data_IF_890507662158
#
_entry.id   IF_890507662158
#
_cell.length_a   1.000
_cell.length_b   1.000
_cell.length_c   1.000
_cell.angle_alpha   90.00
_cell.angle_beta   90.00
_cell.angle_gamma   90.00
#
_symmetry.space_group_name_H-M   'P 1'
#
loop_
_entity.id
_entity.type
_entity.pdbx_description
1 polymer ?
#
# COMPACT_ATOMS: atom_id res chain seq x y z
N UNK A 1 -1.82 32.55 7.71
CA UNK A 1 -1.49 32.73 5.49
C UNK A 1 -1.68 31.57 5.37
N UNK A 2 -2.33 32.09 4.66
CA UNK A 2 -3.24 30.58 3.76
C UNK A 2 -2.42 30.22 2.54
N UNK A 3 -1.38 29.07 2.88
CA UNK A 3 -0.91 28.47 1.80
C UNK A 3 -1.92 27.68 1.06
N UNK A 4 -1.95 28.13 0.24
CA UNK A 4 -2.56 27.32 -1.35
C UNK A 4 -1.53 26.21 -1.59
N UNK A 5 -1.71 24.92 -1.34
CA UNK A 5 -1.06 24.04 -1.84
C UNK A 5 -1.94 24.00 -3.33
N UNK A 6 -1.18 23.93 -3.98
CA UNK A 6 -1.31 22.89 -5.40
C UNK A 6 -0.62 22.33 -5.17
N UNK A 7 -1.63 20.64 -5.23
CA UNK A 7 -0.69 19.19 -5.46
C UNK A 7 -1.20 19.24 -6.65
N UNK A 8 -0.51 18.82 -7.64
CA UNK A 8 -1.19 17.87 -9.20
C UNK A 8 -0.64 16.68 -8.80
N UNK A 9 -1.54 15.88 -8.65
CA UNK A 9 -1.53 14.30 -9.02
C UNK A 9 -0.61 13.74 -9.67
N UNK A 10 0.79 13.87 -9.78
CA UNK A 10 1.46 13.32 -10.61
C UNK A 10 1.29 11.34 -10.32
N UNK A 11 0.76 10.80 -10.42
CA UNK A 11 1.35 9.41 -10.55
C UNK A 11 2.26 9.74 -11.94
N UNK A 12 2.98 9.97 -11.70
CA UNK A 12 4.27 9.22 -12.45
C UNK A 12 4.60 8.17 -12.09
N UNK A 13 4.33 7.09 -12.98
CA UNK A 13 4.68 5.29 -12.63
C UNK A 13 6.17 6.00 -12.87
N UNK A 14 6.72 4.93 -11.46
CA UNK A 14 8.38 5.02 -11.45
C UNK A 14 8.97 4.06 -12.23
N UNK A 15 9.65 4.15 -13.18
CA UNK A 15 10.28 2.78 -13.84
C UNK A 15 10.19 1.74 -12.92
N UNK A 16 9.49 0.56 -13.28
CA UNK A 16 9.08 -0.77 -12.41
C UNK A 16 11.14 -1.36 -12.76
N UNK A 17 11.53 -1.58 -11.18
CA UNK A 17 12.79 -2.16 -11.10
C UNK A 17 12.48 -3.51 -10.48
N UNK A 18 13.66 -4.80 -11.89
CA UNK A 18 13.36 -5.53 -11.52
C UNK A 18 14.02 -5.78 -10.05
N UNK A 19 13.27 -6.72 -9.34
CA UNK A 19 14.50 -7.41 -7.80
C UNK A 19 15.70 -7.34 -7.86
N UNK A 20 16.76 -6.91 -6.81
CA UNK A 20 17.91 -7.01 -7.00
C UNK A 20 18.56 -8.53 -7.39
N UNK A 21 19.90 -8.16 -7.93
CA UNK A 21 20.22 -9.96 -8.25
C UNK A 21 20.95 -10.31 -7.02
N UNK A 22 20.52 -11.72 -6.71
CA UNK A 22 20.88 -12.24 -5.34
C UNK A 22 19.63 -12.60 -3.90
N UNK A 23 18.52 -12.05 -4.33
CA UNK A 23 17.44 -12.70 -3.33
C UNK A 23 17.30 -13.47 -3.41
N UNK A 24 17.29 -14.30 -2.07
CA UNK A 24 16.61 -15.96 -1.98
C UNK A 24 15.11 -15.43 -1.68
N UNK A 25 14.91 -16.10 -2.71
CA UNK A 25 12.82 -15.87 -2.97
C UNK A 25 12.81 -17.09 -1.96
N UNK A 26 13.63 -18.06 -1.40
CA UNK A 26 12.98 -19.18 -0.92
C UNK A 26 13.45 -19.29 0.55
N UNK A 27 14.19 -18.54 0.95
CA UNK A 27 14.41 -17.83 2.52
C UNK A 27 12.83 -17.51 3.37
N UNK A 28 12.85 -17.16 4.70
CA UNK A 28 12.10 -17.27 5.78
C UNK A 28 11.10 -16.38 4.95
N UNK A 29 9.73 -15.83 5.28
CA UNK A 29 8.72 -15.10 4.62
C UNK A 29 7.38 -15.40 5.22
N UNK A 30 6.90 -13.95 5.00
CA UNK A 30 5.20 -14.13 4.77
C UNK A 30 4.63 -14.15 3.34
N UNK A 31 3.62 -14.62 3.31
CA UNK A 31 3.44 -14.80 1.47
C UNK A 31 1.24 -14.32 1.80
N UNK A 32 1.65 -13.12 1.13
CA UNK A 32 -0.26 -12.96 0.66
C UNK A 32 -0.14 -13.50 -1.21
N UNK A 33 -1.41 -14.35 -1.15
CA UNK A 33 -1.61 -14.63 -2.28
C UNK A 33 -3.17 -13.30 -2.78
N UNK A 34 -2.87 -12.66 -3.77
CA UNK A 34 -4.29 -12.11 -4.40
C UNK A 34 -4.86 -13.05 -5.27
N UNK A 35 -6.38 -13.64 -4.87
CA UNK A 35 -6.89 -14.79 -6.08
C UNK A 35 -7.95 -13.70 -6.53
N UNK A 36 -7.40 -13.25 -8.07
CA UNK A 36 -8.69 -12.60 -8.71
C UNK A 36 -9.97 -13.35 -9.11
N UNK A 37 -10.41 -13.01 -8.79
CA UNK A 37 -12.41 -13.74 -8.96
C UNK A 37 -12.92 -12.20 -10.09
N UNK A 38 -13.85 -12.74 -10.97
CA UNK A 38 -14.79 -12.22 -11.62
C UNK A 38 -15.83 -11.84 -11.53
N UNK A 39 -16.26 -12.27 -10.44
CA UNK A 39 -17.62 -12.51 -9.32
C UNK A 39 -16.85 -12.16 -8.43
N UNK A 40 -18.13 -10.93 -6.92
CA UNK A 40 -17.99 -10.90 -5.81
C UNK A 40 -18.34 -12.39 -4.97
N UNK A 41 -17.73 -12.46 -4.16
CA UNK A 41 -17.29 -13.57 -3.70
C UNK A 41 -18.18 -13.86 -2.63
N UNK A 42 -19.05 -15.15 -2.49
CA UNK A 42 -20.08 -14.62 -1.06
C UNK A 42 -19.74 -15.10 0.08
N UNK A 43 -19.92 -14.50 1.42
CA UNK A 43 -19.72 -14.63 2.92
C UNK A 43 -18.63 -14.33 3.41
N UNK A 44 -18.33 -14.14 4.56
CA UNK A 44 -17.26 -13.87 5.61
C UNK A 44 -15.66 -14.57 5.41
N UNK A 45 -15.18 -14.30 4.56
CA UNK A 45 -13.80 -14.62 4.61
C UNK A 45 -13.10 -14.16 5.46
N UNK A 46 -13.18 -14.16 6.57
CA UNK A 46 -12.21 -13.50 8.05
C UNK A 46 -11.90 -14.99 8.20
N UNK A 47 -10.42 -15.36 8.03
CA UNK A 47 -9.71 -16.43 8.95
C UNK A 47 -7.78 -15.87 8.98
N UNK A 48 -7.54 -15.62 9.88
CA UNK A 48 -6.16 -14.74 10.65
C UNK A 48 -5.25 -16.06 9.98
N UNK A 49 -5.55 -17.37 9.89
CA UNK A 49 -4.28 -18.02 9.72
C UNK A 49 -4.56 -18.38 8.37
N UNK A 50 -5.33 -17.40 7.27
CA UNK A 50 -5.03 -17.90 5.58
C UNK A 50 -4.08 -16.70 4.92
N UNK A 51 -3.41 -17.24 4.03
CA UNK A 51 -2.37 -16.06 3.49
C UNK A 51 -2.68 -16.15 1.77
N UNK A 52 -4.49 -15.64 1.56
CA UNK A 52 -5.16 -15.22 0.74
C UNK A 52 -6.32 -14.45 0.91
N UNK A 53 -5.87 -13.50 0.25
CA UNK A 53 -7.42 -12.87 -0.33
C UNK A 53 -8.00 -12.59 -1.83
N UNK A 54 -9.03 -12.69 -2.15
CA UNK A 54 -10.18 -12.58 -2.90
C UNK A 54 -9.97 -10.88 -3.64
N UNK A 55 -9.82 -10.74 -5.06
CA UNK A 55 -9.65 -9.38 -5.27
C UNK A 55 -10.66 -9.48 -6.69
N UNK A 56 -11.33 -8.34 -7.10
CA UNK A 56 -11.58 -8.80 -8.14
C UNK A 56 -10.47 -9.04 -9.07
N UNK A 57 -10.78 -9.33 -10.20
CA UNK A 57 -9.67 -9.66 -11.91
C UNK A 57 -10.22 -8.16 -12.66
N UNK A 58 -10.69 -7.29 -12.56
CA UNK A 58 -10.79 -5.99 -12.99
C UNK A 58 -12.02 -4.95 -12.19
N UNK A 59 -10.89 -4.13 -11.85
CA UNK A 59 -11.68 -3.29 -10.75
C UNK A 59 -12.13 -1.76 -11.93
N UNK A 60 -12.01 -1.75 -13.25
CA UNK A 60 -11.74 -0.68 -13.79
C UNK A 60 -13.03 0.04 -13.52
N UNK A 61 -14.55 -0.67 -13.34
CA UNK A 61 -15.66 -0.34 -12.75
C UNK A 61 -15.58 0.02 -11.04
N UNK A 62 -14.61 -0.51 -10.48
CA UNK A 62 -14.46 -0.03 -8.86
C UNK A 62 -13.81 1.45 -8.04
N UNK A 63 -14.88 2.12 -7.70
CA UNK A 63 -14.15 2.97 -6.57
C UNK A 63 -14.63 3.17 -5.33
N UNK A 64 -13.23 3.71 -4.82
CA UNK A 64 -13.88 4.47 -2.94
C UNK A 64 -14.06 5.17 -2.74
N UNK A 65 -15.43 5.66 -2.02
CA UNK A 65 -15.45 6.93 -1.92
C UNK A 65 -14.13 7.60 -0.84
N UNK A 66 -13.57 9.24 -1.06
CA UNK A 66 -12.36 9.60 -0.03
C UNK A 66 -13.18 10.34 0.05
N UNK A 67 -13.15 10.45 1.76
CA UNK A 67 -12.97 12.06 2.56
C UNK A 67 -12.22 13.00 1.50
N UNK A 68 -12.65 14.82 1.83
CA UNK A 68 -11.80 15.50 0.97
C UNK A 68 -10.89 16.56 1.71
N UNK A 69 -9.69 15.98 2.26
CA UNK A 69 -8.90 16.75 2.57
C UNK A 69 -8.27 17.69 1.74
N UNK A 70 -7.19 18.24 1.94
CA UNK A 70 -6.24 18.98 0.82
C UNK A 70 -6.53 19.63 0.03
N UNK A 71 -7.61 19.94 -0.16
CA UNK A 71 -9.02 20.57 -1.67
C UNK A 71 -8.99 19.55 -2.71
N UNK A 72 -8.82 18.43 -2.37
CA UNK A 72 -8.80 17.80 -3.47
C UNK A 72 -9.90 17.71 -4.14
N UNK A 73 -10.00 18.38 -5.37
CA UNK A 73 -11.46 18.27 -6.32
C UNK A 73 -12.25 16.43 -6.23
N UNK A 74 -11.43 15.31 -5.83
CA UNK A 74 -11.49 14.46 -5.97
C UNK A 74 -12.01 13.68 -4.85
N UNK A 75 -13.48 13.37 -4.74
CA UNK A 75 -14.13 12.25 -4.17
C UNK A 75 -14.28 11.20 -4.46
N UNK A 76 -13.59 10.14 -4.55
CA UNK A 76 -13.57 8.83 -5.04
C UNK A 76 -11.87 8.18 -5.38
N UNK A 77 -11.58 7.39 -5.53
CA UNK A 77 -10.13 6.38 -6.14
C UNK A 77 -10.73 5.22 -6.45
N UNK A 78 -9.88 5.57 -8.28
CA UNK A 78 -9.88 3.71 -8.70
C UNK A 78 -9.55 2.54 -7.52
N UNK A 79 -10.26 1.46 -8.30
CA UNK A 79 -9.81 0.18 -7.82
C UNK A 79 -10.15 -0.01 -6.47
N UNK A 80 -9.92 -0.87 -5.34
CA UNK A 80 -10.25 -1.26 -4.28
C UNK A 80 -9.55 -0.69 -2.91
N UNK A 81 -10.03 -1.01 -2.16
CA UNK A 81 -9.17 -0.23 -0.82
C UNK A 81 -8.66 -1.43 -0.12
N UNK A 82 -7.03 -1.76 0.61
CA UNK A 82 -6.95 -2.77 1.01
C UNK A 82 -5.93 -1.83 2.48
N UNK A 83 -6.81 -2.26 3.32
CA UNK A 83 -6.14 -1.64 4.83
C UNK A 83 -5.38 -2.22 5.03
N UNK A 84 -4.35 -1.52 5.98
CA UNK A 84 -3.37 -2.39 6.61
C UNK A 84 -3.16 -1.76 7.40
N UNK A 85 -2.84 -3.03 8.95
CA UNK A 85 -2.21 -2.53 10.45
C UNK A 85 -0.80 -3.34 10.27
N UNK A 86 -0.31 -2.85 11.67
CA UNK A 86 0.88 -3.95 11.66
C UNK A 86 0.51 -4.26 13.76
N UNK A 87 0.73 -5.36 13.60
CA UNK A 87 0.25 -6.03 14.72
C UNK A 87 1.41 -7.61 15.59
N UNK A 88 0.83 -8.45 16.39
CA UNK A 88 1.41 -9.52 16.66
C UNK A 88 1.95 -10.41 15.64
N UNK A 89 1.12 -10.46 14.97
CA UNK A 89 1.40 -11.82 13.74
C UNK A 89 1.00 -11.26 12.41
N UNK A 90 1.35 -12.14 10.96
CA UNK A 90 0.90 -11.78 9.87
C UNK A 90 -0.77 -12.17 9.89
N UNK A 91 -1.60 -11.59 9.78
CA UNK A 91 -3.05 -12.22 9.43
C UNK A 91 -3.68 -11.31 8.33
N UNK A 92 -4.36 -12.29 7.68
CA UNK A 92 -5.78 -12.12 6.71
C UNK A 92 -7.22 -11.70 7.45
N UNK A 93 -7.19 -9.87 7.52
CA UNK A 93 -8.73 -9.83 8.36
C UNK A 93 -9.42 -9.77 7.69
N UNK A 94 -9.89 -9.52 6.44
CA UNK A 94 -10.63 -9.67 5.13
C UNK A 94 -10.24 -9.89 4.35
N UNK A 95 -10.32 -11.27 3.79
CA UNK A 95 -10.15 -11.67 2.78
C UNK A 95 -11.09 -12.24 1.38
N UNK A 96 -11.96 -10.41 1.31
CA UNK A 96 -12.44 -10.54 0.27
C UNK A 96 -13.14 -9.49 -0.15
N UNK A 97 -11.67 -8.70 -0.66
CA UNK A 97 -11.46 -7.03 -1.54
C UNK A 97 -12.77 -7.62 -2.60
N UNK A 98 -13.36 -8.36 -3.27
CA UNK A 98 -14.34 -8.89 -4.05
C UNK A 98 -15.55 -7.59 -4.10
N UNK A 99 -15.79 -7.12 -3.26
CA UNK A 99 -16.92 -6.09 -2.71
C UNK A 99 -16.12 -4.49 -2.73
N UNK A 100 -15.00 -4.07 -2.85
CA UNK A 100 -14.35 -3.32 -3.15
C UNK A 100 -13.30 -3.02 -2.00
N UNK A 101 -13.13 -3.66 -0.82
CA UNK A 101 -12.55 -3.50 0.46
C UNK A 101 -11.71 -4.80 1.24
N UNK A 102 -10.50 -4.52 1.22
CA UNK A 102 -10.20 -5.70 2.30
C UNK A 102 -8.99 -5.05 2.90
N UNK A 103 -8.55 -6.30 4.00
CA UNK A 103 -7.63 -6.00 5.04
C UNK A 103 -6.58 -6.92 5.50
N UNK A 104 -5.46 -7.07 5.73
CA UNK A 104 -4.81 -7.32 6.74
C UNK A 104 -3.43 -7.08 7.55
N UNK A 105 -2.46 -8.00 8.36
CA UNK A 105 -1.86 -7.21 9.42
C UNK A 105 -0.49 -7.76 9.27
N UNK A 106 0.53 -7.42 9.03
CA UNK A 106 1.78 -7.18 9.41
C UNK A 106 2.26 -8.08 10.56
N UNK A 107 3.22 -8.79 10.72
CA UNK A 107 3.57 -9.03 11.57
C UNK A 107 4.51 -8.06 12.17
N UNK A 108 5.09 -8.34 13.33
CA UNK A 108 6.22 -7.45 13.94
C UNK A 108 7.72 -7.13 13.00
N UNK A 109 7.87 -5.94 12.90
CA UNK A 109 9.18 -5.74 12.46
C UNK A 109 9.20 -5.17 11.08
N UNK A 110 9.84 -5.32 10.34
CA UNK A 110 10.39 -4.65 9.06
C UNK A 110 10.50 -5.44 8.03
N UNK A 111 10.41 -5.04 6.74
CA UNK A 111 9.98 -6.05 5.74
C UNK A 111 10.45 -5.62 4.03
N UNK A 112 11.27 -6.54 3.51
CA UNK A 112 11.54 -6.24 2.30
C UNK A 112 10.37 -6.64 1.22
N UNK A 113 9.79 -6.17 0.32
CA UNK A 113 8.35 -6.82 0.09
C UNK A 113 8.77 -7.01 -1.60
N UNK A 114 8.32 -7.91 -1.99
CA UNK A 114 7.90 -8.67 -3.43
C UNK A 114 7.26 -8.86 -3.87
N UNK A 115 6.41 -8.71 -4.95
CA UNK A 115 5.13 -8.81 -6.16
C UNK A 115 5.69 -9.57 -7.34
N UNK A 116 4.52 -10.05 -7.18
CA UNK A 116 4.48 -10.79 -9.00
C UNK A 116 3.38 -11.65 -9.30
N UNK A 117 3.25 -11.64 -10.59
CA UNK A 117 1.72 -12.07 -11.23
C UNK A 117 1.96 -13.60 -11.96
N UNK A 118 1.49 -14.18 -11.25
CA UNK A 118 2.24 -15.64 -11.39
C UNK A 118 0.66 -16.72 -12.33
N UNK A 119 -0.66 -16.50 -12.05
CA UNK A 119 -1.10 -17.36 -12.90
C UNK A 119 -1.73 -16.04 -14.04
N UNK A 120 -2.68 -16.98 -15.02
CA UNK A 120 -2.79 -16.46 -16.46
C UNK A 120 -3.81 -14.90 -16.19
N UNK A 121 -3.46 -13.89 -16.92
CA UNK A 121 -4.08 -12.75 -17.52
C UNK A 121 -4.68 -13.09 -18.35
N UNK A 122 -5.60 -12.07 -18.88
CA UNK A 122 -6.13 -12.46 -20.68
C UNK A 122 -5.23 -12.09 -21.44
N UNK A 123 -5.07 -12.20 -22.46
CA UNK A 123 -3.91 -12.39 -23.89
C UNK A 123 -3.30 -11.40 -23.73
N UNK A 124 -3.39 -9.96 -23.37
CA UNK A 124 -3.29 -8.56 -24.26
C UNK A 124 -3.02 -8.05 -23.06
N UNK A 125 -1.73 -7.34 -22.79
CA UNK A 125 -1.49 -6.29 -21.78
C UNK A 125 -1.59 -6.12 -20.33
N UNK A 126 -2.61 -6.85 -19.41
CA UNK A 126 -2.68 -5.91 -18.61
C UNK A 126 -1.86 -6.13 -17.23
N UNK A 127 -1.85 -4.88 -16.25
CA UNK A 127 -1.02 -4.45 -15.27
C UNK A 127 -2.02 -5.23 -13.95
N UNK A 128 -1.36 -4.91 -12.95
CA UNK A 128 -1.85 -4.75 -11.45
C UNK A 128 -0.98 -3.27 -10.43
N UNK A 129 -1.31 -2.58 -10.52
CA UNK A 129 -1.13 -1.43 -9.92
C UNK A 129 -1.43 -1.02 -8.68
N UNK A 130 -0.26 -0.79 -7.39
CA UNK A 130 -0.61 -0.56 -6.43
C UNK A 130 0.08 1.04 -6.27
N UNK A 131 -0.58 1.71 -5.25
CA UNK A 131 -0.31 3.13 -4.81
C UNK A 131 -0.51 2.37 -3.54
N UNK A 132 0.47 2.92 -2.28
CA UNK A 132 0.50 3.06 -1.09
C UNK A 132 -0.06 4.39 -0.85
N UNK A 133 -0.76 4.69 0.82
CA UNK A 133 -1.47 5.59 0.95
C UNK A 133 -1.45 5.83 2.21
N UNK A 134 -0.84 6.72 3.34
CA UNK A 134 -1.24 7.10 4.87
C UNK A 134 -2.29 8.43 4.63
N UNK A 135 -3.24 7.68 5.56
CA UNK A 135 -4.07 8.96 5.99
C UNK A 135 -3.78 9.11 7.11
N UNK A 136 -3.89 10.58 7.04
CA UNK A 136 -3.29 11.71 8.44
C UNK A 136 -4.71 12.32 8.92
N UNK A 137 -5.54 12.34 9.98
CA UNK A 137 -6.39 12.64 10.80
C UNK A 137 -5.92 14.24 11.60
N UNK A 138 -6.47 15.09 11.68
CA UNK A 138 -6.06 16.52 12.92
C UNK A 138 -6.58 15.55 14.09
N UNK A 139 -6.11 16.20 15.05
CA UNK A 139 -6.56 16.08 16.59
C UNK A 139 -7.50 16.65 17.18
N UNK A 140 -8.49 17.00 15.79
CA UNK A 140 -10.14 16.65 15.89
C UNK A 140 -10.72 15.61 15.49
N UNK A 141 -9.81 14.33 14.90
CA UNK A 141 -10.17 13.35 14.03
C UNK A 141 -10.95 13.75 12.72
N UNK A 142 -10.77 15.10 12.52
CA UNK A 142 -10.78 15.35 11.18
C UNK A 142 -9.89 14.71 9.81
N UNK A 143 -10.57 14.44 8.91
CA UNK A 143 -9.00 13.60 7.86
C UNK A 143 -8.79 15.01 7.38
N UNK A 144 -7.21 14.72 7.22
CA UNK A 144 -6.66 16.33 6.73
C UNK A 144 -5.63 15.93 5.78
N UNK A 145 -4.90 14.71 5.62
CA UNK A 145 -4.26 14.49 4.80
C UNK A 145 -4.03 13.00 4.05
N UNK A 146 -3.82 13.07 2.86
CA UNK A 146 -3.39 11.81 2.22
C UNK A 146 -2.61 11.59 1.62
N UNK A 147 -0.90 11.26 2.24
CA UNK A 147 0.12 11.42 1.43
C UNK A 147 0.62 10.14 0.21
N UNK A 148 0.78 9.75 -0.09
CA UNK A 148 1.03 8.67 -1.30
C UNK A 148 2.27 8.00 -0.60
N UNK A 149 2.36 6.67 -0.88
CA UNK A 149 3.73 5.75 -0.66
C UNK A 149 3.81 4.81 -1.25
N UNK A 150 4.77 5.27 -2.42
CA UNK A 150 5.06 4.09 -3.46
C UNK A 150 4.02 4.21 -4.06
N UNK A 151 4.50 3.25 -5.13
CA UNK A 151 3.43 2.71 -6.07
C UNK A 151 4.28 1.65 -6.85
N UNK A 152 3.74 0.79 -7.65
CA UNK A 152 4.37 -0.45 -8.02
C UNK A 152 3.18 -0.98 -9.05
N UNK A 153 3.49 -0.87 -10.48
CA UNK A 153 2.98 -1.88 -11.27
C UNK A 153 3.89 -2.87 -11.88
N UNK A 154 2.94 -3.77 -11.98
CA UNK A 154 3.63 -5.22 -12.34
C UNK A 154 2.47 -6.23 -13.16
N UNK A 155 3.29 -6.79 -14.26
CA UNK A 155 2.13 -7.04 -15.71
C UNK A 155 3.37 -8.86 -15.61
N UNK A 156 2.36 -9.44 -16.68
CA UNK A 156 2.48 -10.89 -16.70
C UNK A 156 3.98 -11.15 -16.87
N UNK A 157 4.78 -11.24 -15.84
CA UNK A 157 6.05 -12.12 -16.03
C UNK A 157 6.76 -13.29 -15.06
N UNK A 158 7.72 -14.00 -15.36
CA UNK A 158 8.19 -14.82 -14.16
C UNK A 158 9.26 -14.28 -13.25
N UNK A 159 9.07 -12.79 -12.98
CA UNK A 159 10.20 -12.41 -12.11
C UNK A 159 9.50 -11.04 -11.09
N UNK A 160 10.35 -11.32 -10.15
CA UNK A 160 9.77 -10.48 -8.78
C UNK A 160 9.76 -9.36 -9.08
N UNK A 161 9.29 -8.44 -8.72
CA UNK A 161 9.42 -7.04 -8.60
C UNK A 161 9.55 -6.35 -7.28
N UNK A 162 10.54 -5.39 -7.09
CA UNK A 162 10.95 -4.94 -5.33
C UNK A 162 9.65 -4.24 -5.57
N UNK A 163 8.99 -4.05 -4.27
CA UNK A 163 7.97 -3.58 -4.18
C UNK A 163 7.70 -2.78 -2.78
N UNK A 164 8.58 -2.73 -1.86
CA UNK A 164 9.22 -1.90 -0.98
C UNK A 164 9.33 -0.83 -0.70
N UNK A 165 9.29 -0.20 -1.58
CA UNK A 165 8.73 1.34 -1.32
C UNK A 165 7.64 1.65 -1.19
N UNK A 166 6.47 0.53 -1.60
CA UNK A 166 4.93 1.03 -0.70
C UNK A 166 4.67 0.55 1.08
N UNK A 167 6.38 0.57 1.55
CA UNK A 167 6.27 0.80 2.68
C UNK A 167 6.97 0.99 3.81
N UNK A 168 7.73 2.10 2.75
CA UNK A 168 8.97 2.72 2.99
C UNK A 168 8.60 4.48 2.51
N UNK A 169 8.70 5.22 3.69
CA UNK A 169 7.92 6.94 3.24
C UNK A 169 9.56 7.63 3.04
N UNK A 170 10.20 8.27 1.88
CA UNK A 170 11.28 9.11 1.94
C UNK A 170 11.13 10.33 1.46
N UNK A 171 11.97 10.92 2.00
CA UNK A 171 12.15 12.67 1.71
C UNK A 171 11.52 13.69 1.68
N UNK A 172 11.26 12.71 -0.33
CA UNK A 172 10.72 13.56 -1.55
C UNK A 172 9.11 13.25 -1.03
N UNK A 173 8.51 12.40 -0.65
CA UNK A 173 7.19 12.05 -0.23
C UNK A 173 6.37 12.25 1.20
N UNK A 174 7.34 12.65 1.93
CA UNK A 174 7.18 13.59 3.20
C UNK A 174 6.78 14.88 3.04
N UNK A 175 5.92 15.48 3.16
CA UNK A 175 5.08 16.99 2.48
C UNK A 175 5.27 17.75 3.96
N UNK A 176 5.55 17.49 5.10
CA UNK A 176 6.13 18.02 6.35
C UNK A 176 7.17 18.48 6.69
N UNK A 177 7.74 18.09 6.24
CA UNK A 177 9.49 18.02 6.81
C UNK A 177 9.62 17.58 7.80
N UNK A 178 9.00 15.76 8.35
CA UNK A 178 9.27 15.48 9.65
C UNK A 178 10.79 14.58 9.14
N UNK A 179 10.68 13.89 7.80
CA UNK A 179 12.20 13.33 7.41
C UNK A 179 12.68 14.12 7.28
N UNK A 180 14.03 14.01 7.50
CA UNK A 180 15.28 14.79 7.31
C UNK A 180 16.50 13.61 6.43
N UNK A 181 16.03 12.31 6.49
CA UNK A 181 16.73 11.07 5.75
C UNK A 181 18.43 11.20 6.76
N UNK A 182 18.14 11.44 8.32
CA UNK A 182 19.36 11.32 8.75
C UNK A 182 18.74 10.12 10.42
N UNK A 183 17.73 10.17 10.62
CA UNK A 183 17.00 9.38 11.51
C UNK A 183 17.45 8.00 11.33
N UNK A 184 17.67 7.68 12.56
CA UNK A 184 18.19 6.08 13.21
C UNK A 184 17.88 4.67 12.39
N UNK A 185 16.53 5.02 12.24
CA UNK A 185 15.69 4.00 11.68
C UNK A 185 15.07 4.26 9.75
N UNK A 186 15.88 5.24 9.32
CA UNK A 186 15.87 5.79 7.81
C UNK A 186 16.76 4.91 7.11
N UNK A 187 16.10 4.24 6.09
CA UNK A 187 16.73 3.34 5.37
C UNK A 187 17.49 3.94 4.28
N UNK A 188 19.00 3.83 4.31
CA UNK A 188 19.32 5.32 2.90
C UNK A 188 19.06 4.14 1.15
N UNK A 189 18.30 4.89 0.30
CA UNK A 189 17.58 4.24 -0.75
C UNK A 189 16.41 4.01 -0.65
N UNK A 190 15.47 3.98 0.35
CA UNK A 190 14.35 3.43 0.40
C UNK A 190 12.99 4.86 1.99
N UNK A 191 13.82 4.78 2.64
CA UNK A 191 12.90 6.00 3.62
C UNK A 191 12.79 5.63 5.12
N UNK A 192 12.15 5.98 5.70
CA UNK A 192 11.20 5.03 7.04
C UNK A 192 10.32 4.11 6.41
N UNK A 193 10.32 3.20 7.64
CA UNK A 193 9.42 2.39 7.94
C UNK A 193 7.97 2.81 7.87
N UNK A 194 6.86 2.74 7.02
CA UNK A 194 5.60 3.70 7.08
C UNK A 194 5.04 3.61 8.64
N UNK A 195 4.86 2.19 8.47
CA UNK A 195 4.25 2.15 10.59
C UNK A 195 5.33 3.18 11.64
N UNK A 196 6.21 2.88 11.36
CA UNK A 196 7.16 3.79 12.48
C UNK A 196 7.12 5.56 11.77
N UNK A 197 7.04 5.98 10.56
CA UNK A 197 6.65 6.92 9.78
C UNK A 197 5.28 7.72 10.93
N UNK A 198 4.47 7.12 10.83
CA UNK A 198 3.08 6.75 11.33
C UNK A 198 2.92 7.22 12.88
N UNK A 199 3.60 6.08 13.22
CA UNK A 199 3.93 6.62 14.80
C UNK A 199 4.74 7.78 15.37
N UNK A 200 5.73 8.17 14.75
CA UNK A 200 6.25 9.50 14.34
C UNK A 200 5.38 10.68 14.24
N UNK A 201 4.92 10.56 13.30
CA UNK A 201 4.05 11.57 13.17
C UNK A 201 2.91 12.13 14.17
N UNK A 202 1.92 11.04 14.85
CA UNK A 202 1.41 11.02 15.67
C UNK A 202 1.84 11.47 17.10
N UNK A 203 3.64 11.42 17.52
CA UNK A 203 4.02 12.14 18.18
C UNK A 203 4.57 13.40 18.37
N UNK A 204 4.25 13.76 16.58
CA UNK A 204 5.14 14.96 16.20
C UNK A 204 4.12 16.60 16.41
N UNK A 205 3.99 16.85 17.77
CA UNK A 205 3.34 18.08 17.36
C UNK A 205 4.05 19.26 17.17
N UNK A 206 3.43 20.17 16.68
CA UNK A 206 4.25 21.19 16.39
C UNK A 206 2.91 22.35 16.37
N UNK A 207 3.56 23.75 16.31
CA UNK A 207 2.29 24.85 15.87
C UNK A 207 1.18 24.63 14.55
N UNK A 208 1.91 24.08 13.66
CA UNK A 208 1.33 24.30 12.11
C UNK A 208 0.72 22.42 11.93
N UNK A 209 1.61 21.33 12.78
CA UNK A 209 0.48 20.23 12.59
C UNK A 209 0.77 19.64 13.82
N UNK A 210 -0.53 19.13 13.82
CA UNK A 210 -1.48 18.04 15.09
C UNK A 210 -1.85 17.00 14.49
N UNK A 211 -1.04 15.73 13.56
CA UNK A 211 -1.81 14.46 13.45
C UNK A 211 -2.31 13.59 14.40
N UNK A 212 -3.38 12.44 14.20
CA UNK A 212 -3.95 11.86 15.04
C UNK A 212 -4.27 10.54 13.95
N UNK A 213 -4.77 9.54 14.29
CA UNK A 213 -5.82 8.29 14.27
C UNK A 213 -4.93 7.97 12.75
N UNK A 214 -3.69 8.08 12.34
CA UNK A 214 -3.03 7.50 11.08
C UNK A 214 -3.48 6.46 10.87
N UNK A 215 -4.01 6.40 9.45
CA UNK A 215 -4.49 4.92 8.60
C UNK A 215 -3.14 4.37 7.64
N UNK A 216 -3.51 3.31 6.79
CA UNK A 216 -2.96 3.27 5.89
C UNK A 216 -2.84 2.00 5.28
N UNK A 217 -3.58 2.77 3.94
CA UNK A 217 -3.61 1.13 2.96
C UNK A 217 -3.23 1.36 1.49
N UNK A 218 -3.80 0.31 0.86
CA UNK A 218 -3.21 0.23 -0.52
C UNK A 218 -4.81 1.04 -1.65
N UNK A 219 -3.99 1.54 -2.63
CA UNK A 219 -5.42 1.54 -3.65
C UNK A 219 -5.05 0.54 -4.53
N UNK A 220 -5.45 -0.70 -4.69
CA UNK A 220 -5.13 -1.89 -5.64
C UNK A 220 -6.09 -1.97 -6.90
N UNK A 221 -5.32 -1.93 -7.92
CA UNK A 221 -6.13 -2.07 -9.51
C UNK A 221 -5.48 -3.11 -10.22
N UNK A 222 -6.53 -4.00 -10.84
CA UNK A 222 -5.85 -5.06 -11.38
C UNK A 222 -6.91 -5.42 -12.99
N UNK A 223 -5.90 -5.05 -13.81
CA UNK A 223 -6.56 -5.52 -15.36
C UNK A 223 -6.14 -7.11 -15.30
N UNK A 224 -6.97 -8.09 -15.05
CA UNK A 224 -7.37 -9.04 -15.57
C UNK A 224 -6.28 -10.64 -14.66
N UNK A 225 -5.09 -9.85 -13.48
CA UNK A 225 -4.76 -11.10 -13.35
C UNK A 225 -5.59 -11.75 -11.88
N UNK A 226 -5.19 -13.30 -12.15
CA UNK A 226 -6.51 -14.22 -11.72
C UNK A 226 -5.23 -15.27 -10.39
N UNK A 227 -3.60 -14.35 -9.99
CA UNK A 227 -2.97 -15.08 -8.93
C UNK A 227 -1.91 -13.97 -8.98
N UNK A 228 -1.87 -12.85 -7.69
CA UNK A 228 -0.39 -12.15 -7.77
C UNK A 228 0.38 -12.86 -6.29
N UNK A 229 1.39 -13.02 -5.97
CA UNK A 229 2.20 -13.57 -5.22
C UNK A 229 2.50 -11.91 -4.51
N UNK A 230 2.25 -11.88 -3.00
CA UNK A 230 3.29 -10.89 -2.58
C UNK A 230 3.68 -11.57 -1.74
N UNK A 231 5.43 -11.16 -1.07
CA UNK A 231 5.98 -11.67 -0.55
C UNK A 231 6.90 -10.56 0.81
N UNK A 232 6.65 -10.92 1.75
CA UNK A 232 7.74 -10.03 2.58
C UNK A 232 8.19 -10.94 3.64
N UNK A 233 9.91 -10.42 3.20
CA UNK A 233 11.02 -10.84 4.06
C UNK A 233 11.49 -10.28 5.18
N UNK A 234 11.15 -10.52 6.44
CA UNK A 234 11.86 -10.07 7.41
C UNK A 234 13.16 -9.43 7.51
N UNK A 235 13.21 -8.21 7.78
CA UNK A 235 14.90 -7.07 8.05
C UNK A 235 15.43 -7.28 9.17
N UNK A 236 16.21 -8.13 9.82
CA UNK A 236 16.88 -8.02 10.65
C UNK A 236 17.81 -7.31 11.00
#
# INVERSE_FOLDING_TARGET
MVAMAFVMVLSGALVVSAAPKGIDFNGAHFNLNLVGKSKTMPGDYNNPDRHTMFVPTDTSDFEFDLNTPNNLDQTTMAGVKINMTQGSEFAVLDGNATDGQGSFQLGPGKYRVYIAVKAKMPKTSGTVDITGWVQAYDNLGQLWYYIPVGDVSVSKGKVWTDASTLFYVNTSEDQFGFLTGGESNYEQGLGMWVFDYMAGLDAWVTDDYNFSDLAYFWQFQNDGAKLIQVRFYPVN
#
